data_IF_899700747275
#
_entry.id   IF_899700747275
#
_cell.length_a   1.000
_cell.length_b   1.000
_cell.length_c   1.000
_cell.angle_alpha   90.00
_cell.angle_beta   90.00
_cell.angle_gamma   90.00
#
_symmetry.space_group_name_H-M   'P 1'
#
loop_
_entity.id
_entity.type
_entity.pdbx_description
1 polymer ?
#
# COMPACT_ATOMS: atom_id res chain seq x y z
N UNK A 1 18.68 6.26 -56.25
CA UNK A 1 18.06 7.33 -55.53
C UNK A 1 17.04 7.29 -55.50
N UNK A 2 16.35 7.45 -54.31
CA UNK A 2 16.34 7.95 -53.07
C UNK A 2 15.39 7.30 -52.25
N UNK A 3 16.19 6.73 -50.89
CA UNK A 3 15.80 7.01 -49.62
C UNK A 3 14.73 5.87 -48.91
N UNK A 4 14.99 5.05 -47.69
CA UNK A 4 13.95 4.38 -47.11
C UNK A 4 13.76 5.66 -46.01
N UNK A 5 12.78 6.35 -45.92
CA UNK A 5 12.06 6.35 -44.84
C UNK A 5 10.88 5.95 -44.71
N UNK A 6 10.31 4.67 -43.29
CA UNK A 6 10.09 5.23 -42.21
C UNK A 6 10.71 4.21 -41.23
N UNK A 7 11.45 4.63 -40.59
CA UNK A 7 11.68 3.98 -39.25
C UNK A 7 10.75 4.73 -38.15
N UNK A 8 9.35 3.90 -38.27
CA UNK A 8 8.47 3.67 -37.47
C UNK A 8 9.62 3.29 -35.85
N UNK A 9 10.07 4.34 -35.58
CA UNK A 9 10.72 3.77 -33.96
C UNK A 9 9.19 3.37 -32.77
N UNK A 10 9.50 2.22 -33.07
CA UNK A 10 8.41 1.47 -32.02
C UNK A 10 9.09 0.80 -31.15
N UNK A 11 10.37 1.83 -30.55
CA UNK A 11 10.84 1.63 -29.04
C UNK A 11 9.68 1.91 -28.11
N UNK A 12 8.85 1.42 -28.18
CA UNK A 12 7.70 1.50 -26.87
C UNK A 12 8.56 0.04 -26.14
N UNK A 13 8.65 0.95 -25.20
CA UNK A 13 9.40 -0.08 -23.84
C UNK A 13 7.85 -1.14 -23.82
N UNK A 14 8.07 -2.59 -24.62
CA UNK A 14 7.22 -3.17 -24.57
C UNK A 14 6.96 -3.82 -23.11
N UNK A 15 7.20 -3.63 -21.86
CA UNK A 15 6.72 -4.05 -20.65
C UNK A 15 6.11 -3.16 -20.04
N UNK A 16 5.76 -1.75 -20.73
CA UNK A 16 5.33 -0.81 -20.39
C UNK A 16 3.41 -1.28 -20.71
N UNK A 17 3.38 -1.16 -21.99
CA UNK A 17 1.78 -1.28 -22.72
C UNK A 17 1.21 -2.74 -21.76
N UNK A 18 2.17 -3.58 -21.38
CA UNK A 18 1.40 -4.59 -20.74
C UNK A 18 0.74 -4.59 -19.29
N UNK A 19 1.42 -3.77 -18.87
CA UNK A 19 1.71 -3.37 -17.15
C UNK A 19 0.39 -2.40 -17.07
N UNK A 20 0.38 -1.54 -17.87
CA UNK A 20 -0.79 -0.26 -18.21
C UNK A 20 -1.92 -0.87 -18.56
N UNK A 21 -2.23 -1.88 -19.68
CA UNK A 21 -3.60 -2.84 -20.41
C UNK A 21 -3.99 -3.85 -19.33
N UNK A 22 -3.01 -4.36 -17.96
CA UNK A 22 -3.08 -4.94 -17.21
C UNK A 22 -3.86 -4.46 -15.97
N UNK A 23 -3.57 -3.28 -15.63
CA UNK A 23 -4.63 -1.83 -14.58
C UNK A 23 -5.37 -1.91 -14.95
N UNK A 24 -5.53 -1.32 -16.47
CA UNK A 24 -7.27 -0.80 -17.19
C UNK A 24 -8.10 -1.65 -17.07
N UNK A 25 -7.78 -2.96 -17.11
CA UNK A 25 -8.63 -4.18 -17.51
C UNK A 25 -8.90 -4.64 -15.84
N UNK A 26 -8.26 -4.27 -14.79
CA UNK A 26 -8.54 -4.15 -13.80
C UNK A 26 -9.26 -3.47 -12.92
N UNK A 27 -9.17 -2.01 -13.76
CA UNK A 27 -9.81 -0.79 -13.09
C UNK A 27 -10.96 -0.95 -13.70
N UNK A 28 -11.71 -1.16 -14.48
CA UNK A 28 -12.98 -1.47 -15.34
C UNK A 28 -13.88 -2.15 -14.00
N UNK A 29 -13.38 -3.28 -12.91
CA UNK A 29 -14.07 -4.04 -12.50
C UNK A 29 -14.03 -3.38 -11.00
N UNK A 30 -13.38 -2.13 -10.62
CA UNK A 30 -12.79 -1.96 -8.80
C UNK A 30 -14.68 -1.58 -8.68
N UNK A 31 -15.26 -2.78 -8.07
CA UNK A 31 -15.99 -1.96 -7.13
C UNK A 31 -16.28 -0.88 -6.14
N UNK A 32 -17.51 -0.22 -6.31
CA UNK A 32 -17.21 0.53 -4.93
C UNK A 32 -17.58 -0.06 -3.61
N UNK A 33 -18.03 -1.21 -3.59
CA UNK A 33 -17.70 -2.02 -2.70
C UNK A 33 -16.30 -2.29 -1.96
N UNK A 34 -15.48 -2.63 -3.05
CA UNK A 34 -14.13 -2.55 -2.39
C UNK A 34 -13.21 -1.17 -1.80
N UNK A 35 -13.50 0.20 -2.63
CA UNK A 35 -13.31 0.99 -2.51
C UNK A 35 -14.01 1.69 -0.54
N UNK A 36 -15.08 1.05 -0.56
CA UNK A 36 -15.78 1.73 0.58
C UNK A 36 -14.88 0.23 1.95
N UNK A 37 -15.24 -0.65 1.48
CA UNK A 37 -14.11 -1.97 2.17
C UNK A 37 -12.91 -1.28 2.52
N UNK A 38 -11.87 -0.48 1.44
CA UNK A 38 -10.71 0.13 2.18
C UNK A 38 -10.80 0.84 3.36
N UNK A 39 -11.55 1.78 3.00
CA UNK A 39 -11.89 3.23 3.98
C UNK A 39 -12.11 2.39 5.46
N UNK A 40 -12.70 1.58 5.22
CA UNK A 40 -13.09 0.78 6.74
C UNK A 40 -12.28 0.22 7.70
N UNK A 41 -11.11 -0.74 6.49
CA UNK A 41 -9.96 -1.34 6.34
C UNK A 41 -8.99 -0.42 7.64
N UNK A 42 -8.97 1.43 6.42
CA UNK A 42 -7.86 2.62 7.22
C UNK A 42 -8.24 2.84 8.23
N UNK A 43 -9.24 2.83 8.68
CA UNK A 43 -10.16 3.88 9.98
C UNK A 43 -9.85 2.21 10.65
N UNK A 44 -9.76 1.16 10.47
CA UNK A 44 -9.37 0.19 12.02
C UNK A 44 -7.95 -0.05 11.80
N UNK A 45 -7.27 0.05 10.70
CA UNK A 45 -5.47 0.12 10.94
C UNK A 45 -5.46 1.08 11.94
N UNK A 46 -6.17 2.40 11.58
CA UNK A 46 -4.91 3.65 12.54
C UNK A 46 -5.71 3.51 13.66
N UNK A 47 -6.56 3.07 14.02
CA UNK A 47 -6.94 2.79 15.01
C UNK A 47 -6.24 1.86 16.43
N UNK A 48 -5.99 0.72 15.39
CA UNK A 48 -4.85 -0.45 15.91
C UNK A 48 -3.61 0.42 15.99
N UNK A 49 -3.00 1.23 14.98
CA UNK A 49 -1.84 1.62 14.89
C UNK A 49 -1.55 2.56 16.32
N UNK A 50 -2.82 3.48 16.68
CA UNK A 50 -2.72 4.38 17.66
C UNK A 50 -2.49 3.42 19.19
N UNK A 51 -3.90 2.31 19.11
CA UNK A 51 -3.75 1.42 20.09
C UNK A 51 -2.42 1.09 20.43
N UNK A 52 -1.71 0.36 19.50
CA UNK A 52 -0.29 -0.64 19.38
C UNK A 52 1.15 0.66 19.71
N UNK A 53 0.79 1.76 18.92
CA UNK A 53 1.66 2.63 19.37
C UNK A 53 1.92 3.66 20.74
N UNK A 54 0.68 3.89 21.59
CA UNK A 54 0.47 3.94 22.60
C UNK A 54 1.12 2.81 23.96
N UNK A 55 0.58 1.78 23.52
CA UNK A 55 1.28 0.41 24.10
C UNK A 55 2.87 1.12 24.55
N UNK A 56 3.53 0.59 22.96
CA UNK A 56 5.22 0.91 22.71
C UNK A 56 5.58 2.14 23.51
N UNK A 57 4.53 3.14 23.56
CA UNK A 57 5.11 4.58 24.36
C UNK A 57 5.31 4.67 25.87
N UNK A 58 3.39 3.44 26.29
CA UNK A 58 3.97 3.56 28.02
C UNK A 58 4.78 2.43 28.20
N UNK A 59 4.97 1.64 27.23
CA UNK A 59 6.24 0.47 28.00
C UNK A 59 7.70 1.00 27.79
N UNK A 60 7.77 2.21 26.92
CA UNK A 60 9.73 2.47 26.87
C UNK A 60 9.19 3.84 27.72
N UNK A 61 8.72 4.51 28.01
CA UNK A 61 8.78 4.86 28.74
C UNK A 61 8.66 4.91 30.77
N UNK A 62 8.14 3.98 30.93
CA UNK A 62 7.54 3.54 32.47
C UNK A 62 8.00 2.26 33.14
N UNK A 63 9.31 1.73 31.92
CA UNK A 63 9.79 0.18 33.44
C UNK A 63 11.22 0.39 32.59
N UNK A 64 11.45 -0.41 34.02
CA UNK A 64 13.04 -0.88 34.16
C UNK A 64 13.66 -2.04 33.62
N UNK A 65 14.33 -1.81 32.87
CA UNK A 65 14.68 -2.86 31.55
C UNK A 65 14.73 -4.51 32.51
N UNK A 66 13.65 -4.97 32.53
CA UNK A 66 13.12 -6.86 32.72
C UNK A 66 13.07 -7.20 31.24
N UNK A 67 13.09 -8.50 30.86
CA UNK A 67 13.35 -9.15 29.73
C UNK A 67 12.05 -9.38 28.81
N UNK A 68 10.95 -9.13 29.91
CA UNK A 68 9.71 -9.43 29.73
C UNK A 68 9.04 -8.15 29.07
N UNK A 69 9.34 -6.80 29.16
CA UNK A 69 8.97 -5.90 28.10
C UNK A 69 9.69 -5.95 27.02
N UNK A 70 10.65 -6.62 26.33
CA UNK A 70 11.76 -6.53 25.13
C UNK A 70 10.71 -7.74 24.63
N UNK A 71 9.88 -8.24 25.22
CA UNK A 71 9.17 -9.30 24.79
C UNK A 71 7.72 -9.35 24.64
N UNK A 72 6.89 -8.00 25.19
CA UNK A 72 5.94 -7.22 24.46
C UNK A 72 6.26 -6.27 23.59
N UNK A 73 7.21 -5.31 24.06
CA UNK A 73 7.57 -4.39 23.00
C UNK A 73 7.39 -5.22 21.18
N UNK A 74 8.47 -6.22 21.25
CA UNK A 74 8.52 -6.64 19.98
C UNK A 74 7.35 -7.22 19.27
N UNK A 75 6.39 -7.84 20.17
CA UNK A 75 5.19 -8.44 19.61
C UNK A 75 4.61 -7.04 19.03
N UNK A 76 4.54 -5.53 20.02
CA UNK A 76 4.35 -4.36 19.57
C UNK A 76 4.59 -3.74 18.43
N UNK A 77 5.89 -4.16 17.99
CA UNK A 77 6.55 -4.05 16.97
C UNK A 77 6.11 -4.39 15.72
N UNK A 78 5.73 -5.65 15.83
CA UNK A 78 5.31 -6.93 14.91
C UNK A 78 4.03 -5.81 14.38
N UNK A 79 2.83 -5.92 15.51
CA UNK A 79 1.77 -5.75 15.30
C UNK A 79 1.41 -4.31 14.68
N UNK A 80 2.36 -3.52 15.30
CA UNK A 80 2.35 -2.03 13.86
C UNK A 80 3.02 -2.20 13.19
N UNK A 81 4.40 -3.01 12.51
CA UNK A 81 4.64 -3.09 11.24
C UNK A 81 3.47 -3.31 10.24
N UNK A 82 3.07 -4.98 10.76
CA UNK A 82 1.73 -5.57 10.09
C UNK A 82 0.78 -4.93 9.55
N UNK A 83 0.57 -3.60 10.65
CA UNK A 83 -0.42 -2.90 10.59
C UNK A 83 -0.52 -1.34 10.03
N UNK A 84 0.96 -1.56 9.58
CA UNK A 84 1.86 -0.39 8.53
C UNK A 84 1.97 -0.89 7.39
N UNK A 85 2.29 -2.05 7.33
CA UNK A 85 2.62 -2.72 5.75
C UNK A 85 0.94 -2.77 5.42
N UNK A 86 -0.19 -3.15 6.11
CA UNK A 86 -1.62 -3.41 5.16
C UNK A 86 -2.24 -2.01 5.26
N UNK A 87 -1.65 -0.96 5.99
CA UNK A 87 -1.93 0.76 5.28
C UNK A 87 -1.48 0.81 4.06
N UNK A 88 -0.35 0.71 3.92
CA UNK A 88 0.54 0.90 2.52
C UNK A 88 -0.02 0.55 1.92
N UNK A 89 -0.61 -0.84 1.38
CA UNK A 89 -0.96 -2.03 0.32
C UNK A 89 -2.73 -1.36 0.05
N UNK A 90 -3.20 -0.81 1.28
CA UNK A 90 -4.27 -0.15 0.75
C UNK A 90 -4.72 0.93 0.57
N UNK A 91 -3.46 1.91 0.63
CA UNK A 91 -3.12 2.88 0.25
C UNK A 91 -2.76 3.06 -0.98
N UNK A 92 -1.86 2.13 -1.59
CA UNK A 92 -1.37 1.84 -3.09
C UNK A 92 -2.36 1.46 -3.72
N UNK A 93 -3.09 0.48 -3.39
CA UNK A 93 -4.53 0.14 -4.30
C UNK A 93 -5.85 1.18 -4.23
N UNK A 94 -5.92 1.77 -3.29
CA UNK A 94 -6.42 3.50 -3.23
C UNK A 94 -6.04 4.47 -4.32
N UNK A 95 -4.97 4.75 -4.46
CA UNK A 95 -3.96 5.29 -5.30
C UNK A 95 -4.15 4.91 -6.36
N UNK A 96 -3.81 3.88 -6.51
CA UNK A 96 -4.66 2.95 -8.10
C UNK A 96 -5.75 2.82 -8.29
N UNK A 97 -6.38 3.13 -7.72
CA UNK A 97 -8.04 3.47 -8.28
C UNK A 97 -7.93 4.53 -8.37
N UNK A 98 -7.47 5.33 -7.90
CA UNK A 98 -7.70 7.07 -8.08
C UNK A 98 -7.43 7.01 -9.37
N UNK A 99 -5.49 7.13 -9.79
CA UNK A 99 -5.15 6.91 -11.22
C UNK A 99 -6.48 6.23 -12.27
N UNK A 100 -7.27 5.39 -11.93
CA UNK A 100 -7.74 4.70 -12.71
C UNK A 100 -9.31 5.35 -13.19
N UNK A 101 -9.61 6.06 -12.44
CA UNK A 101 -10.79 7.03 -12.28
C UNK A 101 -10.79 8.45 -13.37
N UNK A 102 -9.38 8.27 -13.19
CA UNK A 102 -8.60 9.46 -13.77
C UNK A 102 -8.63 9.35 -15.35
N UNK A 103 -8.07 8.36 -15.91
CA UNK A 103 -7.90 8.08 -17.05
C UNK A 103 -9.04 7.93 -18.04
#
# INVERSE_FOLDING_TARGET
>A
ENSTTNLTMNDIPFGALDLETFIAEQCSSIPYSLIAFAGVCLGISLCGLAGNGVVMWFLGFHTPQSPFTVYILNLAVADFSLLLLFLLLMLAFLTLAAFCTSL
#
